data_IF_521859043106
#
_entry.id   IF_521859043106
#
_cell.length_a   1.000
_cell.length_b   1.000
_cell.length_c   1.000
_cell.angle_alpha   90.00
_cell.angle_beta   90.00
_cell.angle_gamma   90.00
#
_symmetry.space_group_name_H-M   'P 1'
#
loop_
_entity.id
_entity.type
_entity.pdbx_description
1 polymer ?
#
# COMPACT_ATOMS: atom_id res chain seq x y z
N UNK A 1 -14.24 -30.40 1.81
CA UNK A 1 -15.63 -29.46 1.40
C UNK A 1 -16.83 -29.28 2.49
N UNK A 2 -17.64 -28.25 2.88
CA UNK A 2 -18.30 -27.85 3.71
C UNK A 2 -19.75 -28.33 3.21
N UNK A 3 -20.44 -28.81 4.28
CA UNK A 3 -21.83 -29.27 3.72
C UNK A 3 -22.68 -28.21 3.42
N UNK A 4 -23.40 -28.25 2.09
CA UNK A 4 -24.25 -26.86 1.51
C UNK A 4 -25.76 -27.28 2.05
N UNK A 5 -26.53 -26.48 2.80
CA UNK A 5 -28.22 -27.10 2.69
C UNK A 5 -28.50 -26.97 1.29
N UNK A 6 -29.89 -27.45 1.29
CA UNK A 6 -30.82 -27.78 0.01
C UNK A 6 -30.71 -26.71 -1.30
N UNK A 7 -30.59 -25.30 -0.28
CA UNK A 7 -30.62 -24.36 -0.88
C UNK A 7 -29.05 -22.86 -1.11
N UNK A 8 -28.21 -24.47 -1.18
CA UNK A 8 -26.70 -23.75 -1.41
C UNK A 8 -25.74 -22.69 -0.50
N UNK A 9 -26.74 -22.35 0.55
CA UNK A 9 -26.10 -21.72 1.80
C UNK A 9 -25.50 -22.69 2.86
N UNK A 10 -23.94 -22.36 3.53
CA UNK A 10 -23.58 -22.31 4.69
C UNK A 10 -24.62 -22.58 6.24
N UNK A 11 -24.62 -23.76 6.39
CA UNK A 11 -25.29 -23.91 7.51
C UNK A 11 -24.80 -22.87 8.49
N UNK A 12 -25.71 -22.29 9.77
CA UNK A 12 -25.11 -21.88 10.65
C UNK A 12 -24.11 -22.11 11.75
N UNK A 13 -24.51 -23.43 11.99
CA UNK A 13 -23.22 -24.16 12.73
C UNK A 13 -21.49 -24.47 11.88
N UNK A 14 -21.67 -24.67 10.76
CA UNK A 14 -20.40 -24.31 9.18
C UNK A 14 -20.14 -23.22 9.57
N UNK A 15 -21.10 -22.18 9.30
CA UNK A 15 -20.45 -20.78 9.63
C UNK A 15 -19.45 -20.30 10.88
N UNK A 16 -20.12 -21.10 12.04
CA UNK A 16 -19.38 -20.54 12.89
C UNK A 16 -18.54 -21.66 13.20
N UNK A 17 -18.03 -23.01 12.76
CA UNK A 17 -17.21 -22.97 13.02
C UNK A 17 -16.19 -22.94 11.99
N UNK A 18 -16.25 -22.32 10.52
CA UNK A 18 -15.20 -22.02 9.48
C UNK A 18 -14.86 -20.45 10.66
N UNK A 19 -15.88 -19.92 11.22
CA UNK A 19 -15.68 -18.51 11.65
C UNK A 19 -14.26 -18.48 12.99
N UNK A 20 -14.51 -19.79 13.61
CA UNK A 20 -13.97 -19.91 14.75
C UNK A 20 -12.26 -20.66 14.32
N UNK A 21 -12.34 -21.00 13.00
CA UNK A 21 -11.12 -21.86 12.55
C UNK A 21 -10.24 -20.48 12.15
N UNK A 22 -10.95 -19.98 11.50
CA UNK A 22 -10.40 -18.51 10.60
C UNK A 22 -9.49 -17.70 11.91
N UNK A 23 -10.93 -17.54 12.36
CA UNK A 23 -10.29 -16.58 13.61
C UNK A 23 -8.68 -17.08 14.86
N UNK A 24 -8.48 -18.27 14.71
CA UNK A 24 -7.35 -18.77 15.18
C UNK A 24 -6.50 -18.06 14.56
N UNK A 25 -6.63 -18.49 12.95
CA UNK A 25 -5.40 -17.96 12.27
C UNK A 25 -4.92 -17.00 12.10
N UNK A 26 -6.20 -16.12 11.92
CA UNK A 26 -5.70 -14.75 11.67
C UNK A 26 -5.15 -14.06 13.08
N UNK A 27 -5.55 -14.11 14.24
CA UNK A 27 -4.99 -13.83 15.41
C UNK A 27 -3.68 -14.37 15.81
N UNK A 28 -3.37 -15.39 15.20
CA UNK A 28 -1.64 -15.86 14.96
C UNK A 28 -1.16 -15.02 14.21
N UNK A 29 -1.54 -14.24 13.24
CA UNK A 29 -0.64 -13.85 12.41
C UNK A 29 -0.87 -12.26 12.55
N UNK A 30 -1.65 -12.08 13.05
CA UNK A 30 -2.08 -10.07 14.34
C UNK A 30 -0.99 -10.29 15.41
N UNK A 31 -0.77 -11.74 16.09
CA UNK A 31 -0.02 -11.48 16.86
C UNK A 31 1.85 -10.95 16.55
N UNK A 32 1.72 -11.83 15.49
CA UNK A 32 3.45 -11.39 14.66
C UNK A 32 3.13 -9.87 14.62
N UNK A 33 2.20 -9.62 13.89
CA UNK A 33 2.16 -8.59 13.24
C UNK A 33 2.46 -7.05 14.37
N UNK A 34 1.81 -6.98 15.21
CA UNK A 34 1.63 -6.08 16.29
C UNK A 34 3.21 -6.45 17.58
N UNK A 35 4.07 -7.53 17.13
CA UNK A 35 5.26 -6.82 17.74
C UNK A 35 5.60 -5.51 17.70
N UNK A 36 5.85 -4.69 18.86
CA UNK A 36 6.74 -3.20 18.74
C UNK A 36 8.58 -3.32 18.52
N UNK A 37 8.82 -4.34 19.16
CA UNK A 37 10.41 -4.30 19.24
C UNK A 37 10.72 -5.55 18.20
N UNK A 38 10.66 -5.60 17.17
CA UNK A 38 10.66 -6.63 15.89
C UNK A 38 12.57 -5.69 15.51
N UNK A 39 13.72 -6.77 15.98
CA UNK A 39 14.48 -6.77 15.38
C UNK A 39 15.04 -6.42 14.04
N UNK A 40 15.83 -5.59 13.75
CA UNK A 40 15.86 -5.11 12.20
C UNK A 40 16.56 -6.88 11.35
N UNK A 41 17.03 -7.54 12.08
CA UNK A 41 17.94 -9.21 11.87
C UNK A 41 16.85 -10.41 11.16
N UNK A 42 15.29 -9.23 11.96
CA UNK A 42 14.04 -10.37 11.23
C UNK A 42 13.48 -10.14 9.85
N UNK A 43 13.99 -8.63 9.34
CA UNK A 43 12.92 -8.01 8.46
C UNK A 43 13.92 -8.11 7.12
N UNK A 44 15.30 -7.59 8.06
CA UNK A 44 16.63 -7.44 6.62
C UNK A 44 16.66 -9.01 6.00
N UNK A 45 16.86 -8.56 4.44
CA UNK A 45 17.09 -9.45 3.11
C UNK A 45 18.31 -9.38 2.44
N UNK A 46 18.04 -10.01 1.65
CA UNK A 46 18.46 -9.63 0.60
C UNK A 46 18.18 -9.99 -1.40
N UNK A 47 18.68 -8.87 -1.92
CA UNK A 47 17.84 -9.33 -2.95
C UNK A 47 18.25 -10.34 -4.23
N UNK A 48 17.61 -11.12 -4.49
CA UNK A 48 18.28 -11.88 -5.59
C UNK A 48 18.94 -11.20 -6.49
N UNK A 49 18.89 -10.10 -6.91
CA UNK A 49 19.31 -9.38 -8.30
C UNK A 49 18.96 -7.73 -7.68
N UNK A 50 20.29 -7.55 -7.45
CA UNK A 50 20.28 -6.10 -6.97
C UNK A 50 20.27 -5.19 -7.94
N UNK A 51 20.03 -5.69 -9.14
CA UNK A 51 19.15 -4.70 -10.30
C UNK A 51 17.84 -4.14 -10.53
N UNK A 52 16.99 -5.00 -9.67
CA UNK A 52 15.59 -5.23 -8.81
C UNK A 52 15.36 -4.08 -7.70
N UNK A 53 14.22 -3.06 -7.63
CA UNK A 53 13.99 -2.38 -6.54
C UNK A 53 13.32 -3.02 -5.99
N UNK A 54 12.27 -4.35 -6.93
CA UNK A 54 11.47 -5.05 -5.73
C UNK A 54 11.29 -6.69 -6.46
N UNK A 55 11.51 -7.18 -5.71
CA UNK A 55 11.21 -8.68 -5.69
C UNK A 55 9.43 -9.47 -4.88
N UNK A 56 9.26 -10.10 -5.80
CA UNK A 56 7.87 -10.75 -5.36
C UNK A 56 8.49 -12.85 -5.21
N UNK A 57 7.95 -12.85 -4.29
CA UNK A 57 8.71 -14.67 -4.38
C UNK A 57 7.59 -15.06 -3.72
N UNK A 58 6.85 -16.22 -4.57
CA UNK A 58 6.02 -17.03 -3.81
C UNK A 58 4.15 -16.38 -3.28
N UNK A 59 4.67 -15.31 -3.43
CA UNK A 59 3.44 -14.13 -2.59
C UNK A 59 1.71 -14.97 -2.69
N UNK A 60 1.09 -15.57 -1.15
CA UNK A 60 0.35 -15.93 -1.32
C UNK A 60 -0.75 -15.06 0.14
N UNK A 61 -1.98 -14.19 -0.66
CA UNK A 61 -2.60 -13.11 0.02
C UNK A 61 -3.87 -13.86 -0.39
N UNK A 62 -4.75 -13.77 1.66
CA UNK A 62 -5.78 -14.70 1.92
C UNK A 62 -6.62 -13.99 2.51
N UNK A 63 -8.14 -13.56 2.00
CA UNK A 63 -8.88 -12.89 3.23
C UNK A 63 -9.90 -14.63 4.00
N UNK A 64 -9.88 -13.91 5.15
CA UNK A 64 -10.53 -15.02 5.84
C UNK A 64 -11.74 -14.36 6.33
N UNK A 65 -12.94 -14.92 5.88
CA UNK A 65 -14.34 -14.65 6.08
C UNK A 65 -15.18 -15.72 6.70
N UNK A 66 -16.41 -15.83 7.09
CA UNK A 66 -17.43 -16.30 8.09
C UNK A 66 -17.75 -17.00 7.33
N UNK A 67 -17.32 -17.00 5.61
CA UNK A 67 -18.12 -18.45 4.69
C UNK A 67 -16.68 -19.14 4.24
N UNK A 68 -15.67 -18.95 4.51
CA UNK A 68 -14.77 -19.28 4.31
C UNK A 68 -13.64 -18.52 3.90
N UNK A 69 -12.08 -19.28 3.56
CA UNK A 69 -10.82 -18.68 2.86
C UNK A 69 -10.85 -17.99 1.56
N UNK A 70 -10.62 -17.00 1.22
CA UNK A 70 -10.76 -16.73 -0.29
C UNK A 70 -9.12 -16.26 -0.28
N UNK A 71 -8.78 -17.19 -1.84
CA UNK A 71 -7.35 -16.78 -2.01
C UNK A 71 -7.56 -15.88 -2.99
N UNK A 72 -6.79 -15.14 -2.90
CA UNK A 72 -6.94 -13.55 -3.36
C UNK A 72 -5.66 -13.61 -4.39
N UNK A 73 -4.74 -14.29 -3.67
CA UNK A 73 -3.35 -13.98 -4.72
C UNK A 73 -2.67 -15.23 -4.36
N UNK A 74 -2.41 -16.42 -5.25
CA UNK A 74 -1.83 -17.45 -4.51
C UNK A 74 -1.13 -18.10 -5.21
N UNK A 75 0.30 -18.00 -4.83
CA UNK A 75 1.90 -18.02 -5.37
C UNK A 75 2.48 -17.82 -6.94
N UNK A 76 2.11 -15.79 -6.31
CA UNK A 76 2.77 -15.07 -7.50
C UNK A 76 4.62 -14.91 -7.62
N UNK A 77 4.47 -14.38 -8.27
CA UNK A 77 6.51 -14.15 -8.51
C UNK A 77 6.55 -13.55 -9.85
N UNK A 78 7.27 -12.10 -9.75
CA UNK A 78 7.72 -11.40 -10.54
C UNK A 78 8.75 -10.21 -9.79
N UNK A 79 9.08 -9.14 -10.78
CA UNK A 79 10.36 -8.50 -10.14
C UNK A 79 10.08 -7.06 -10.82
N UNK A 80 10.67 -6.25 -10.42
CA UNK A 80 10.82 -4.74 -10.64
C UNK A 80 12.20 -4.14 -10.94
N UNK A 81 12.67 -4.14 -11.89
CA UNK A 81 13.87 -3.39 -12.28
C UNK A 81 13.91 -1.86 -11.92
N UNK A 82 14.96 -1.51 -11.56
CA UNK A 82 15.15 -0.17 -11.53
C UNK A 82 15.08 0.82 -12.58
N UNK A 83 14.11 1.74 -12.58
CA UNK A 83 14.22 2.65 -13.96
C UNK A 83 13.01 1.92 -14.73
N UNK A 84 12.66 0.94 -14.22
CA UNK A 84 11.82 0.14 -15.63
C UNK A 84 10.06 0.42 -15.09
N UNK A 85 9.38 0.15 -15.81
CA UNK A 85 7.90 -0.08 -15.44
C UNK A 85 7.52 -0.80 -15.73
N UNK A 86 6.49 -2.38 -15.32
CA UNK A 86 6.19 -3.29 -15.02
C UNK A 86 4.50 -3.49 -14.91
N UNK A 87 4.18 -3.88 -16.10
CA UNK A 87 2.66 -3.75 -15.70
C UNK A 87 1.95 -4.97 -15.59
N UNK A 88 1.04 -5.09 -14.85
CA UNK A 88 0.20 -6.27 -14.07
C UNK A 88 -0.85 -6.16 -14.73
N UNK A 89 -1.29 -7.11 -15.51
CA UNK A 89 -2.76 -6.83 -15.96
C UNK A 89 -3.15 -8.58 -15.86
N UNK A 90 -4.66 -8.34 -16.29
CA UNK A 90 -6.14 -9.50 -15.85
C UNK A 90 -7.31 -8.64 -15.75
N UNK A 91 -7.95 -9.83 -15.64
CA UNK A 91 -9.18 -9.91 -15.56
C UNK A 91 -9.93 -8.96 -14.02
N UNK A 92 -11.26 -8.42 -14.24
CA UNK A 92 -11.61 -7.99 -13.17
C UNK A 92 -11.28 -8.48 -12.04
N UNK A 93 -11.11 -8.33 -10.02
CA UNK A 93 -11.39 -9.37 -9.55
C UNK A 93 -9.88 -10.47 -9.49
N UNK A 94 -8.88 -9.86 -10.30
CA UNK A 94 -8.09 -11.46 -10.28
C UNK A 94 -6.48 -10.94 -9.15
N UNK A 95 -7.18 -10.29 -8.38
CA UNK A 95 -6.26 -9.86 -7.49
C UNK A 95 -4.62 -8.87 -7.36
N UNK A 96 -5.30 -8.01 -8.64
CA UNK A 96 -4.26 -6.98 -8.95
C UNK A 96 -3.99 -5.67 -7.70
N UNK A 97 -5.24 -5.29 -7.23
CA UNK A 97 -5.12 -4.35 -6.10
C UNK A 97 -4.98 -5.26 -4.59
N UNK A 98 -4.85 -5.95 -4.79
CA UNK A 98 -4.59 -7.00 -3.57
C UNK A 98 -3.06 -7.16 -3.49
N UNK A 99 -2.55 -7.47 -4.48
CA UNK A 99 -1.24 -7.37 -4.56
C UNK A 99 -0.52 -5.85 -4.37
N UNK A 100 -1.02 -5.13 -4.75
CA UNK A 100 -0.38 -3.79 -4.59
C UNK A 100 -0.35 -3.19 -3.18
N UNK A 101 -2.04 -3.47 -2.31
CA UNK A 101 -2.15 -3.26 -1.23
C UNK A 101 -1.16 -4.43 -0.28
N UNK A 102 -0.79 -5.88 -0.50
CA UNK A 102 0.03 -6.76 -0.44
C UNK A 102 1.46 -6.13 0.23
N UNK A 103 2.04 -5.11 -0.78
CA UNK A 103 3.32 -4.62 -1.10
C UNK A 103 3.45 -3.64 0.12
N UNK A 104 2.14 -3.01 -0.08
CA UNK A 104 2.18 -1.63 0.95
C UNK A 104 1.50 -2.20 2.05
N UNK A 105 1.92 -3.24 2.72
CA UNK A 105 1.17 -3.98 3.99
C UNK A 105 0.07 -3.17 4.39
N UNK A 106 -1.07 -2.58 3.38
CA UNK A 106 -2.82 -1.97 3.73
C UNK A 106 -4.17 -2.98 3.55
N UNK A 107 -3.45 -3.96 3.84
CA UNK A 107 -4.26 -4.77 3.57
C UNK A 107 -5.62 -5.31 4.56
N UNK A 108 -7.15 -4.89 4.42
CA UNK A 108 -7.96 -4.85 5.77
C UNK A 108 -7.42 -5.84 6.59
N UNK A 109 -7.60 -5.50 7.68
CA UNK A 109 -7.10 -6.56 8.61
C UNK A 109 -8.18 -6.43 9.71
N UNK A 110 -8.35 -7.54 10.07
CA UNK A 110 -7.85 -9.27 10.25
C UNK A 110 -8.12 -9.83 9.42
N UNK A 111 -9.02 -10.06 8.54
CA UNK A 111 -9.81 -10.72 7.86
C UNK A 111 -8.40 -10.83 6.46
N UNK A 112 -7.75 -9.83 5.92
CA UNK A 112 -6.40 -9.68 5.13
C UNK A 112 -5.34 -9.65 5.32
N UNK A 113 -4.84 -11.05 5.06
CA UNK A 113 -3.59 -11.56 5.34
C UNK A 113 -2.60 -11.61 4.53
N UNK A 114 -1.52 -11.36 4.52
CA UNK A 114 -0.19 -12.54 3.66
C UNK A 114 0.12 -13.40 4.85
N UNK A 115 0.34 -14.62 3.81
CA UNK A 115 -0.08 -16.11 4.53
C UNK A 115 1.18 -16.93 4.57
N UNK A 116 1.81 -16.35 2.66
CA UNK A 116 3.32 -16.90 2.20
C UNK A 116 4.18 -16.03 1.70
N UNK A 117 5.74 -16.20 1.12
CA UNK A 117 5.84 -15.51 0.40
C UNK A 117 6.80 -14.74 1.13
N UNK A 118 7.61 -13.87 0.07
CA UNK A 118 8.50 -13.04 0.67
C UNK A 118 8.22 -11.38 -0.69
N UNK A 119 8.56 -10.27 0.19
CA UNK A 119 8.37 -8.67 -0.78
C UNK A 119 9.39 -8.33 -0.28
N UNK A 120 10.51 -8.27 -1.04
CA UNK A 120 12.07 -7.70 -1.11
C UNK A 120 12.19 -6.45 -1.61
N UNK A 121 12.47 -5.56 -0.58
CA UNK A 121 12.16 -4.27 -1.12
C UNK A 121 13.61 -3.55 -1.22
N UNK A 122 14.36 -3.38 -2.47
CA UNK A 122 16.00 -2.42 -2.33
C UNK A 122 15.73 -1.08 -1.83
N UNK A 123 16.79 -0.97 -0.54
CA UNK A 123 16.78 0.48 -0.52
C UNK A 123 17.91 0.82 -0.88
N UNK A 124 18.48 0.46 -1.48
CA UNK A 124 19.91 0.90 -1.99
C UNK A 124 21.21 0.20 -1.70
N UNK A 125 21.37 0.44 0.02
CA UNK A 125 22.56 0.19 0.75
C UNK A 125 22.06 -1.03 1.59
N UNK A 126 20.45 -1.43 1.38
CA UNK A 126 20.06 -2.75 2.04
C UNK A 126 18.86 -3.02 1.28
N UNK A 127 18.40 -4.29 1.65
CA UNK A 127 17.12 -4.51 1.05
C UNK A 127 16.38 -4.80 2.48
N UNK A 128 14.67 -5.04 2.52
CA UNK A 128 13.73 -5.40 3.45
C UNK A 128 13.07 -6.32 3.03
N UNK A 129 12.09 -7.59 3.98
CA UNK A 129 11.13 -7.91 3.52
C UNK A 129 9.94 -7.61 4.30
N UNK A 130 9.21 -6.78 3.29
CA UNK A 130 8.37 -6.05 3.74
C UNK A 130 7.00 -6.86 4.64
N UNK A 131 7.04 -8.16 4.02
CA UNK A 131 5.89 -8.72 4.92
C UNK A 131 6.48 -9.29 6.35
N UNK A 132 7.84 -9.20 6.58
CA UNK A 132 8.13 -9.08 8.11
C UNK A 132 7.80 -8.32 8.65
N UNK A 133 8.42 -6.65 7.79
CA UNK A 133 8.96 -5.44 8.63
C UNK A 133 7.56 -5.47 9.56
N UNK A 134 7.59 -4.41 11.01
CA UNK A 134 6.95 -4.15 11.59
C UNK A 134 6.16 -2.48 11.11
N UNK A 135 4.81 -2.28 11.55
CA UNK A 135 4.22 -1.03 11.18
C UNK A 135 5.10 0.23 11.64
N UNK A 136 5.80 0.28 12.22
CA UNK A 136 6.77 1.55 12.45
C UNK A 136 8.17 1.91 11.43
N UNK A 137 8.13 0.58 10.65
CA UNK A 137 8.76 0.36 9.72
C UNK A 137 8.84 0.86 8.08
N UNK A 138 7.51 0.13 8.09
CA UNK A 138 5.77 0.66 7.20
C UNK A 138 6.09 1.92 7.22
N UNK A 139 5.81 2.29 8.26
CA UNK A 139 5.02 3.79 8.07
C UNK A 139 6.49 4.63 7.42
N UNK A 140 7.76 4.51 7.77
CA UNK A 140 8.78 4.95 7.34
C UNK A 140 9.11 4.78 5.64
N UNK A 141 8.66 3.55 5.31
CA UNK A 141 9.06 2.75 3.95
C UNK A 141 7.80 3.62 3.12
N UNK A 142 6.68 3.56 3.29
CA UNK A 142 5.55 4.71 2.91
C UNK A 142 6.06 6.01 2.83
N UNK A 143 6.01 6.42 1.20
CA UNK A 143 5.74 7.70 1.18
C UNK A 143 7.52 8.06 0.91
N UNK A 144 8.02 7.64 1.49
CA UNK A 144 10.14 7.87 1.50
C UNK A 144 10.28 6.75 0.11
N UNK A 145 9.99 5.45 0.61
CA UNK A 145 10.75 4.68 -0.19
C UNK A 145 9.59 3.82 -1.60
N UNK A 146 8.23 3.65 -1.39
CA UNK A 146 7.12 3.01 -2.06
C UNK A 146 5.91 4.39 -1.90
N UNK A 147 5.74 4.31 -2.63
CA UNK A 147 3.92 5.25 -2.82
C UNK A 147 3.23 4.61 -3.90
N UNK A 148 2.15 4.93 -3.48
CA UNK A 148 0.84 4.38 -3.89
C UNK A 148 -0.42 5.12 -4.69
N UNK A 149 -0.58 5.46 -5.90
CA UNK A 149 -1.87 6.05 -6.24
C UNK A 149 -2.95 5.39 -6.49
N UNK A 150 -3.66 5.71 -5.74
CA UNK A 150 -4.88 4.54 -5.50
C UNK A 150 -6.06 4.63 -7.02
N UNK A 151 -6.72 3.89 -7.15
CA UNK A 151 -7.89 3.89 -8.08
C UNK A 151 -9.06 5.10 -8.16
N UNK A 152 -9.38 5.12 -6.68
CA UNK A 152 -10.09 6.08 -6.79
C UNK A 152 -9.72 7.46 -5.57
N UNK A 153 -9.37 8.80 -6.48
CA UNK A 153 -9.18 9.75 -6.16
C UNK A 153 -9.92 10.28 -5.02
N UNK A 154 -11.37 10.21 -4.77
CA UNK A 154 -12.61 10.66 -4.08
C UNK A 154 -12.10 10.59 -2.87
N UNK A 155 -11.66 9.43 -3.01
CA UNK A 155 -11.37 8.38 -1.32
C UNK A 155 -9.79 9.09 -0.89
N UNK A 156 -9.14 9.15 -1.38
CA UNK A 156 -7.77 9.24 -0.98
C UNK A 156 -7.34 10.94 -0.25
N UNK A 157 -8.36 11.47 -0.69
CA UNK A 157 -8.03 12.84 -0.31
C UNK A 157 -9.52 13.41 0.60
N UNK A 158 -8.76 14.25 1.85
CA UNK A 158 -9.97 14.12 3.08
C UNK A 158 -10.34 15.70 2.71
N UNK A 159 -11.66 15.85 2.19
CA UNK A 159 -12.66 16.68 2.29
C UNK A 159 -12.45 18.12 3.05
N UNK A 160 -12.09 17.89 4.32
CA UNK A 160 -12.13 18.56 4.88
C UNK A 160 -10.72 19.57 5.59
N UNK A 161 -10.00 19.53 4.64
CA UNK A 161 -8.18 19.41 4.85
C UNK A 161 -8.05 20.31 3.29
N UNK A 162 -7.67 21.80 3.31
CA UNK A 162 -6.83 22.13 2.09
C UNK A 162 -5.71 21.16 1.08
N UNK A 163 -5.89 21.38 -0.19
CA UNK A 163 -4.71 20.31 -0.95
C UNK A 163 -3.43 21.11 -0.34
N UNK A 164 -3.05 22.05 -0.10
CA UNK A 164 -1.79 22.99 0.19
C UNK A 164 -1.30 21.42 1.40
N UNK A 165 -2.47 21.74 2.35
CA UNK A 165 -2.33 21.29 4.25
C UNK A 165 -1.78 19.67 3.88
N UNK A 166 -2.88 18.93 2.93
CA UNK A 166 -2.66 17.69 2.94
C UNK A 166 -1.16 17.16 1.71
N UNK A 167 -0.74 18.37 1.03
CA UNK A 167 0.49 17.78 0.64
C UNK A 167 1.67 17.89 1.13
N UNK A 168 1.77 19.28 2.06
CA UNK A 168 2.71 19.99 3.12
C UNK A 168 2.79 18.63 4.12
N UNK A 169 2.20 17.99 4.59
CA UNK A 169 1.89 17.15 5.39
C UNK A 169 2.80 15.95 5.31
N UNK A 170 2.65 15.16 3.94
CA UNK A 170 3.45 14.28 3.30
C UNK A 170 4.82 14.70 3.25
N UNK A 171 4.93 15.76 2.83
CA UNK A 171 6.85 16.50 3.14
C UNK A 171 6.96 16.83 4.43
N UNK A 172 6.41 17.09 5.65
CA UNK A 172 6.64 17.30 6.41
C UNK A 172 7.56 16.04 7.54
N UNK A 173 6.18 14.45 7.29
CA UNK A 173 6.04 13.60 7.73
C UNK A 173 7.73 13.16 7.37
N UNK A 174 8.02 13.07 6.07
CA UNK A 174 9.79 12.28 5.92
C UNK A 174 10.52 13.63 5.62
N UNK A 175 10.52 14.63 6.02
CA UNK A 175 11.69 15.60 6.54
C UNK A 175 12.47 15.41 7.00
N UNK A 176 13.56 14.64 6.35
CA UNK A 176 15.27 14.32 7.06
C UNK A 176 15.89 15.48 6.90
N UNK A 177 15.60 16.20 5.80
CA UNK A 177 16.71 17.61 5.10
C UNK A 177 16.44 19.09 6.63
N UNK A 178 14.72 18.69 6.85
CA UNK A 178 15.02 19.76 8.06
C UNK A 178 14.41 21.20 7.50
N UNK A 179 13.73 21.03 6.80
CA UNK A 179 13.10 21.82 5.57
C UNK A 179 12.00 22.81 6.43
N UNK A 180 11.62 24.54 6.53
CA UNK A 180 10.62 25.04 7.27
C UNK A 180 9.80 25.40 6.45
N UNK A 181 8.78 25.87 7.18
CA UNK A 181 7.24 26.01 6.86
C UNK A 181 7.01 26.60 5.15
N UNK A 182 8.00 27.33 5.30
CA UNK A 182 7.62 28.01 3.46
C UNK A 182 8.58 27.25 2.55
N UNK A 183 9.57 26.51 2.97
CA UNK A 183 10.57 25.66 2.35
C UNK A 183 9.50 24.13 1.29
N UNK A 184 8.75 23.73 2.54
CA UNK A 184 7.58 23.10 2.12
C UNK A 184 6.41 23.58 1.33
N UNK A 185 6.31 24.42 1.68
CA UNK A 185 5.05 25.42 0.87
C UNK A 185 5.29 25.32 -0.55
N UNK A 186 6.44 25.94 -0.73
CA UNK A 186 7.25 26.12 -2.30
C UNK A 186 7.38 24.75 -3.26
N UNK A 187 7.90 23.81 -2.09
CA UNK A 187 8.25 22.59 -2.76
C UNK A 187 7.08 21.74 -3.12
N UNK A 188 5.74 22.44 -2.45
CA UNK A 188 4.45 21.52 -3.19
C UNK A 188 3.65 22.00 -3.94
N UNK A 189 3.96 23.72 -4.16
CA UNK A 189 3.57 23.99 -5.16
C UNK A 189 4.47 23.97 -6.35
N UNK A 190 5.29 23.61 -6.45
CA UNK A 190 5.97 22.98 -7.46
C UNK A 190 6.19 21.61 -8.27
N UNK A 191 5.21 20.70 -7.05
CA UNK A 191 5.28 19.21 -7.08
C UNK A 191 3.40 19.60 -7.98
N UNK A 192 2.43 20.59 -7.74
CA UNK A 192 1.28 20.77 -7.92
C UNK A 192 1.85 21.65 -9.69
N UNK A 193 2.82 22.14 -9.93
CA UNK A 193 2.71 22.86 -10.93
C UNK A 193 3.89 21.28 -12.00
N UNK A 194 4.34 20.47 -11.63
CA UNK A 194 5.17 19.45 -12.01
C UNK A 194 3.91 18.28 -12.97
N UNK A 195 2.80 18.13 -11.94
CA UNK A 195 1.52 17.58 -12.59
C UNK A 195 0.67 18.05 -13.38
N UNK A 196 1.26 19.17 -13.80
CA UNK A 196 0.18 20.08 -14.71
C UNK A 196 -0.80 20.48 -14.23
N UNK A 197 -1.17 21.05 -12.68
CA UNK A 197 -1.74 22.14 -12.39
C UNK A 197 -1.42 23.58 -12.76
N UNK A 198 -1.88 24.40 -13.60
CA UNK A 198 -2.24 25.67 -14.04
C UNK A 198 -1.83 26.93 -12.86
N UNK A 199 -2.35 26.71 -11.87
CA UNK A 199 -3.07 27.85 -10.98
C UNK A 199 -2.64 26.75 -9.36
N UNK A 200 -0.99 26.97 -9.99
CA UNK A 200 -0.54 25.93 -8.17
C UNK A 200 -0.91 26.61 -6.83
N UNK A 201 -0.42 28.03 -6.97
CA UNK A 201 -0.85 28.68 -5.94
C UNK A 201 -2.50 28.74 -5.68
N UNK A 202 -3.50 28.61 -6.46
CA UNK A 202 -4.58 29.07 -6.33
C UNK A 202 -5.14 27.41 -5.79
N UNK A 203 -5.08 26.50 -6.23
CA UNK A 203 -5.49 25.34 -5.93
C UNK A 203 -4.15 24.93 -4.38
N UNK A 204 -3.47 25.34 -3.96
CA UNK A 204 -2.93 24.92 -2.46
C UNK A 204 -3.59 25.82 -1.70
N UNK A 205 -4.87 26.46 -1.80
CA UNK A 205 -5.53 26.89 -0.82
C UNK A 205 -6.74 26.55 -1.31
N UNK A 206 -7.33 25.65 -2.03
CA UNK A 206 -8.75 24.87 -2.51
C UNK A 206 -9.09 23.91 -1.32
N UNK A 207 -9.93 23.36 -1.24
CA UNK A 207 -10.60 22.03 -0.73
C UNK A 207 -10.09 20.95 -1.55
N UNK A 208 -10.86 19.75 -1.71
CA UNK A 208 -11.20 18.74 -2.81
C UNK A 208 -12.19 18.76 -3.42
N UNK A 209 -13.55 19.53 -2.80
CA UNK A 209 -15.08 19.54 -3.57
C UNK A 209 -14.63 20.32 -4.91
N UNK A 210 -13.66 21.20 -4.64
CA UNK A 210 -13.81 23.09 -5.15
C UNK A 210 -13.32 22.75 -6.45
N UNK A 211 -12.51 21.14 -6.45
CA UNK A 211 -11.70 20.59 -7.62
C UNK A 211 -12.27 19.52 -8.72
N UNK A 212 -11.78 19.64 -10.16
CA UNK A 212 -12.59 18.61 -11.06
C UNK A 212 -12.01 17.37 -11.21
N UNK A 213 -12.45 15.91 -11.23
CA UNK A 213 -11.78 14.74 -10.66
C UNK A 213 -10.37 14.35 -11.51
N UNK A 214 -10.42 15.00 -12.67
CA UNK A 214 -8.57 15.24 -12.94
C UNK A 214 -7.95 15.79 -12.14
N UNK A 215 -8.44 17.15 -12.11
CA UNK A 215 -7.10 17.48 -10.83
C UNK A 215 -7.03 16.97 -9.64
N UNK A 216 -8.01 16.67 -9.04
CA UNK A 216 -7.99 15.22 -7.86
C UNK A 216 -7.22 14.35 -7.87
N UNK A 217 -6.80 13.83 -9.36
CA UNK A 217 -5.74 12.57 -9.66
C UNK A 217 -4.68 13.36 -9.95
N UNK A 218 -4.26 14.68 -10.47
CA UNK A 218 -3.01 15.14 -10.23
C UNK A 218 -2.79 15.64 -9.03
N UNK A 219 -3.26 16.08 -8.44
CA UNK A 219 -3.25 16.08 -6.62
C UNK A 219 -2.65 14.57 -5.82
N UNK A 220 -3.25 14.01 -6.05
CA UNK A 220 -2.76 12.62 -5.85
C UNK A 220 -1.68 11.97 -6.23
N UNK A 221 -1.67 12.48 -7.53
CA UNK A 221 -0.19 11.80 -8.05
C UNK A 221 0.88 12.84 -7.51
N UNK A 222 0.82 14.30 -7.55
CA UNK A 222 1.41 15.11 -6.66
C UNK A 222 2.46 14.92 -5.21
N UNK A 223 0.93 14.27 -4.27
CA UNK A 223 1.32 13.49 -3.13
C UNK A 223 1.79 12.30 -3.12
N UNK A 224 1.78 11.59 -4.11
CA UNK A 224 2.56 10.17 -4.34
C UNK A 224 4.39 10.44 -4.56
N UNK A 225 4.25 11.35 -5.44
CA UNK A 225 6.00 11.94 -5.73
C UNK A 225 6.48 12.96 -4.67
N UNK A 226 5.64 13.07 -3.79
CA UNK A 226 6.46 14.55 -3.04
C UNK A 226 7.48 14.22 -2.17
N UNK A 227 8.21 12.89 -1.88
CA UNK A 227 9.32 12.13 -1.21
C UNK A 227 10.44 11.74 -2.14
N UNK A 228 9.73 11.71 -3.78
CA UNK A 228 10.38 11.05 -4.33
C UNK A 228 11.05 9.79 -4.09
N UNK A 229 10.00 8.92 -3.69
CA UNK A 229 9.78 7.67 -4.11
C UNK A 229 10.76 6.72 -4.96
N UNK A 230 11.49 5.10 -4.44
CA UNK A 230 12.02 4.23 -5.22
C UNK A 230 11.38 3.54 -6.27
N UNK A 231 9.88 3.52 -5.36
CA UNK A 231 9.05 2.63 -6.52
C UNK A 231 7.39 3.45 -6.29
N UNK A 232 6.85 3.14 -7.40
CA UNK A 232 5.53 3.84 -7.39
C UNK A 232 4.45 2.81 -7.48
N UNK A 233 3.44 2.74 -7.18
CA UNK A 233 2.53 1.32 -7.47
C UNK A 233 0.94 2.10 -7.80
N UNK A 234 0.83 2.13 -9.15
CA UNK A 234 -0.04 2.99 -9.86
C UNK A 234 -1.28 1.68 -9.80
N UNK A 235 -2.72 2.10 -9.29
CA UNK A 235 -4.07 0.77 -8.84
C UNK A 235 -4.72 1.31 -9.94
N UNK A 236 -4.69 1.75 -11.40
CA UNK A 236 -5.27 2.31 -12.38
C UNK A 236 -5.07 3.78 -12.43
#
# INVERSE_FOLDING_TARGET
MAKKNSDGYLSAKESRRISKANRKITNQLEKQHKRKNVPESEYLTQMKDNTNVLEIDNLHTYFFTDVGTVHSVDGISFNVPVGKTVGVVGESGCGKSVTSLSIMQLLQRPQGQVVEGEIRLNLGNKAYDVTKAPDTVMQHLRGNFISMIFQEPMTALNPVFRIGDQVDEVIALHNEEGHDKEQIKARTIKLLEMVGIANSEGVYKMFPHELSGGMRQRVMIAMALACSPKLIIADE
#
